data_IF_923986337141
#
_entry.id   IF_923986337141
#
_cell.length_a   1.000
_cell.length_b   1.000
_cell.length_c   1.000
_cell.angle_alpha   90.00
_cell.angle_beta   90.00
_cell.angle_gamma   90.00
#
_symmetry.space_group_name_H-M   'P 1'
#
loop_
_entity.id
_entity.type
_entity.pdbx_description
1 polymer ?
#
# COMPACT_ATOMS: atom_id res chain seq x y z
N UNK A 1 16.07 2.86 11.00
CA UNK A 1 15.20 2.27 10.19
C UNK A 1 15.22 0.96 9.82
N UNK A 2 14.42 -0.13 10.15
CA UNK A 2 14.73 -1.38 9.19
C UNK A 2 13.52 -2.16 8.65
N UNK A 3 13.70 -2.08 7.04
CA UNK A 3 12.60 -2.20 6.41
C UNK A 3 12.98 -4.12 5.91
N UNK A 4 12.14 -4.99 6.58
CA UNK A 4 12.86 -5.85 6.01
C UNK A 4 12.02 -6.82 5.37
N UNK A 5 11.81 -7.47 3.97
CA UNK A 5 11.00 -8.22 3.56
C UNK A 5 10.92 -9.25 3.08
N UNK A 6 10.93 -10.67 3.52
CA UNK A 6 10.59 -12.28 3.33
C UNK A 6 10.22 -12.06 2.39
N UNK A 7 10.34 -12.64 1.12
CA UNK A 7 9.87 -13.23 -0.09
C UNK A 7 9.64 -14.45 -0.33
N UNK A 8 7.92 -14.57 -0.37
CA UNK A 8 7.95 -15.87 -1.13
C UNK A 8 7.74 -15.95 -2.80
N UNK A 9 8.29 -16.73 -3.45
CA UNK A 9 8.88 -16.39 -5.43
C UNK A 9 7.66 -16.78 -5.41
N UNK A 10 6.93 -15.70 -5.94
CA UNK A 10 5.83 -15.82 -7.18
C UNK A 10 5.93 -15.30 -8.35
N UNK A 11 6.45 -16.08 -9.46
CA UNK A 11 7.06 -15.95 -10.82
C UNK A 11 7.48 -17.33 -11.28
N UNK A 12 6.71 -17.71 -12.09
CA UNK A 12 7.02 -19.10 -13.39
C UNK A 12 8.18 -18.72 -14.22
N UNK A 13 9.01 -18.60 -13.73
CA UNK A 13 10.52 -19.19 -14.52
C UNK A 13 11.37 -18.71 -13.13
N UNK A 14 12.32 -20.24 -13.87
CA UNK A 14 13.38 -20.63 -13.07
C UNK A 14 14.88 -19.95 -12.80
N UNK A 15 14.53 -18.62 -13.42
CA UNK A 15 15.61 -17.01 -13.58
C UNK A 15 15.67 -16.38 -12.16
N UNK A 16 14.29 -15.83 -11.91
CA UNK A 16 13.95 -14.59 -11.05
C UNK A 16 14.04 -14.89 -9.30
N UNK A 17 14.57 -16.03 -9.30
CA UNK A 17 15.05 -16.60 -7.98
C UNK A 17 16.42 -16.22 -7.95
N UNK A 18 17.45 -16.05 -8.63
CA UNK A 18 18.72 -15.54 -8.91
C UNK A 18 19.10 -14.20 -8.51
N UNK A 19 17.79 -12.98 -9.13
CA UNK A 19 18.31 -11.90 -9.08
C UNK A 19 18.10 -10.64 -8.07
N UNK A 20 19.29 -10.32 -7.22
CA UNK A 20 18.99 -9.54 -6.41
C UNK A 20 18.45 -7.62 -6.69
N UNK A 21 18.41 -7.72 -7.90
CA UNK A 21 17.67 -6.85 -8.43
C UNK A 21 15.79 -6.81 -8.23
N UNK A 22 15.10 -7.63 -8.00
CA UNK A 22 13.85 -8.21 -6.86
C UNK A 22 13.83 -8.21 -5.94
N UNK A 23 14.90 -8.26 -5.31
CA UNK A 23 15.40 -8.58 -3.51
C UNK A 23 14.38 -6.52 -3.14
N UNK A 24 13.42 -6.62 -2.22
CA UNK A 24 13.15 -5.64 -1.48
C UNK A 24 13.96 -5.55 -0.23
N UNK A 25 14.40 -4.11 0.61
CA UNK A 25 13.86 -3.22 -0.47
C UNK A 25 14.37 -2.37 -1.62
N UNK A 26 12.97 -1.60 -2.48
CA UNK A 26 13.61 -1.11 -3.52
C UNK A 26 14.10 0.49 -3.24
N UNK A 27 15.31 0.61 -3.70
CA UNK A 27 15.60 1.81 -3.35
C UNK A 27 16.02 2.70 -4.63
N UNK A 28 15.40 4.20 -4.73
CA UNK A 28 15.14 5.19 -4.97
C UNK A 28 15.90 6.34 -4.65
N UNK A 29 16.18 7.60 -5.76
CA UNK A 29 16.41 8.68 -5.02
C UNK A 29 15.59 9.97 -5.48
N UNK A 30 14.81 10.94 -4.69
CA UNK A 30 14.15 11.65 -5.52
C UNK A 30 14.69 13.16 -4.94
N UNK A 31 15.12 13.81 -5.47
CA UNK A 31 15.99 15.35 -5.31
C UNK A 31 17.42 14.66 -4.44
N UNK A 32 17.47 15.10 -3.18
CA UNK A 32 18.40 14.88 -2.24
C UNK A 32 18.46 13.83 -1.03
N UNK A 33 17.29 12.99 -0.88
CA UNK A 33 16.36 12.37 -0.21
C UNK A 33 16.52 10.80 -0.87
N UNK A 34 17.20 10.10 -0.03
CA UNK A 34 17.05 8.40 -0.47
C UNK A 34 15.77 7.86 0.31
N UNK A 35 15.21 7.41 -0.75
CA UNK A 35 14.25 6.42 -0.56
C UNK A 35 13.89 4.85 -0.88
N UNK A 36 13.48 4.43 0.50
CA UNK A 36 13.27 2.52 0.34
C UNK A 36 11.95 2.26 0.40
N UNK A 37 11.38 1.53 -0.49
CA UNK A 37 10.06 0.57 -0.44
C UNK A 37 10.12 -0.81 -0.42
N UNK A 38 9.32 -1.49 0.47
CA UNK A 38 8.91 -2.51 -0.40
C UNK A 38 7.40 -2.77 -0.70
N UNK A 39 7.04 -3.60 -1.31
CA UNK A 39 5.27 -3.88 -1.90
C UNK A 39 5.00 -5.62 -1.52
N UNK A 40 4.14 -6.06 -0.72
CA UNK A 40 3.75 -7.15 -0.80
C UNK A 40 1.92 -7.60 -1.42
N UNK A 41 2.26 -8.26 -2.31
CA UNK A 41 0.98 -8.15 -3.28
C UNK A 41 1.11 -8.60 -4.91
N UNK A 42 0.50 -8.13 -5.22
CA UNK A 42 0.29 -7.99 -6.74
C UNK A 42 -0.58 -6.67 -7.26
N UNK A 43 -0.10 -5.80 -8.33
CA UNK A 43 -0.78 -5.21 -9.20
C UNK A 43 -0.86 -5.18 -10.70
N UNK A 44 -2.22 -4.95 -10.90
CA UNK A 44 -2.33 -4.48 -12.56
C UNK A 44 -1.44 -3.62 -12.61
N UNK A 45 0.47 -3.56 -13.75
CA UNK A 45 0.69 -2.44 -14.12
C UNK A 45 -0.06 -1.52 -14.98
N UNK A 46 -0.09 -0.01 -14.49
CA UNK A 46 -0.58 0.80 -14.90
C UNK A 46 0.21 1.11 -16.15
N UNK A 47 -0.17 2.37 -16.98
CA UNK A 47 0.61 3.06 -18.24
C UNK A 47 1.92 3.05 -17.71
N UNK A 48 3.05 3.25 -18.37
CA UNK A 48 4.49 3.67 -18.35
C UNK A 48 4.93 4.62 -17.90
N UNK A 49 5.26 5.11 -16.74
CA UNK A 49 6.55 6.07 -16.18
C UNK A 49 7.33 6.67 -16.51
N UNK A 50 7.79 7.97 -16.29
CA UNK A 50 9.32 7.99 -17.03
C UNK A 50 10.15 7.28 -16.65
N UNK A 51 9.97 7.29 -15.13
CA UNK A 51 11.30 5.85 -14.56
C UNK A 51 10.80 4.83 -15.18
N UNK A 52 11.43 4.14 -16.13
CA UNK A 52 11.54 3.14 -16.64
C UNK A 52 12.04 1.65 -15.57
N UNK A 53 11.51 0.50 -15.38
CA UNK A 53 11.20 -0.47 -14.30
C UNK A 53 12.56 -0.91 -15.00
N UNK A 54 13.99 -1.40 -14.54
CA UNK A 54 15.28 -1.95 -14.89
C UNK A 54 14.90 -3.37 -14.78
N UNK A 55 13.74 -4.46 -14.17
CA UNK A 55 12.99 -5.49 -13.82
C UNK A 55 11.86 -5.87 -14.29
N UNK A 56 10.90 -6.39 -14.09
CA UNK A 56 9.82 -7.02 -14.82
C UNK A 56 8.73 -7.03 -13.49
N UNK A 57 9.12 -6.60 -12.45
CA UNK A 57 8.45 -6.87 -11.35
C UNK A 57 7.14 -5.60 -11.12
N UNK A 58 5.76 -6.02 -11.05
CA UNK A 58 4.77 -4.93 -10.74
C UNK A 58 4.99 -3.92 -9.32
N UNK A 59 5.88 -4.63 -8.66
CA UNK A 59 6.20 -3.48 -7.25
C UNK A 59 7.61 -2.70 -8.24
N UNK A 60 8.40 -3.36 -9.22
CA UNK A 60 9.22 -1.73 -9.44
C UNK A 60 8.41 -0.59 -9.87
N UNK A 61 7.24 -1.34 -10.80
CA UNK A 61 6.53 -0.24 -11.91
C UNK A 61 5.71 0.62 -10.65
N UNK A 62 5.45 0.11 -9.53
CA UNK A 62 4.72 1.26 -8.57
C UNK A 62 5.81 1.97 -7.74
N UNK A 63 6.85 1.68 -7.78
CA UNK A 63 7.87 2.43 -7.20
C UNK A 63 8.64 3.29 -7.91
N UNK A 64 8.42 3.02 -9.28
CA UNK A 64 8.54 4.14 -10.31
C UNK A 64 8.08 5.49 -10.27
N UNK A 65 6.71 4.70 -10.25
CA UNK A 65 5.49 6.02 -10.43
C UNK A 65 5.01 6.42 -8.68
N UNK A 66 5.86 6.06 -7.94
CA UNK A 66 6.07 6.73 -6.57
C UNK A 66 7.13 7.99 -6.74
N UNK A 67 8.35 7.51 -7.41
CA UNK A 67 9.75 8.30 -7.35
C UNK A 67 9.49 9.34 -8.01
N UNK A 68 8.41 9.35 -9.11
CA UNK A 68 8.31 10.17 -10.75
C UNK A 68 7.52 11.59 -9.64
N UNK A 69 6.18 11.04 -9.21
CA UNK A 69 5.16 11.47 -8.53
C UNK A 69 5.90 12.66 -7.54
N UNK A 70 6.74 12.20 -6.87
CA UNK A 70 7.33 12.79 -5.71
C UNK A 70 8.43 13.74 -6.02
N UNK A 71 8.90 13.38 -7.29
CA UNK A 71 10.29 14.51 -8.06
C UNK A 71 9.25 15.89 -8.85
N UNK A 72 8.32 15.28 -9.35
CA UNK A 72 6.95 16.12 -9.98
C UNK A 72 6.64 17.26 -8.92
N UNK A 73 6.04 16.61 -7.62
CA UNK A 73 5.10 17.47 -7.08
C UNK A 73 6.27 18.14 -6.20
N UNK A 74 7.92 18.01 -6.12
CA UNK A 74 8.71 18.97 -5.24
C UNK A 74 8.40 18.77 -3.92
N UNK A 75 7.61 17.48 -3.38
CA UNK A 75 6.82 17.31 -2.26
C UNK A 75 8.07 17.35 -0.82
N UNK A 76 8.16 18.45 -0.25
CA UNK A 76 9.27 18.78 1.10
C UNK A 76 8.38 18.27 1.98
N UNK A 77 7.42 18.66 2.25
CA UNK A 77 6.65 18.75 3.36
C UNK A 77 6.19 17.08 3.63
N UNK A 78 5.84 16.84 4.96
CA UNK A 78 5.40 15.13 5.44
C UNK A 78 4.34 15.42 4.59
N UNK A 79 3.57 16.49 4.67
CA UNK A 79 1.80 16.25 4.28
C UNK A 79 1.56 16.12 2.43
N UNK A 80 2.64 17.43 1.93
CA UNK A 80 2.62 17.00 0.62
C UNK A 80 3.47 15.61 0.21
N UNK A 81 4.90 15.54 0.62
CA UNK A 81 5.14 13.67 0.44
C UNK A 81 3.40 12.70 0.66
N UNK A 82 2.91 12.80 1.56
CA UNK A 82 1.88 12.12 1.71
C UNK A 82 0.48 12.61 0.67
N UNK A 83 0.15 13.37 -0.29
CA UNK A 83 -0.73 13.68 -0.98
C UNK A 83 0.52 13.08 -2.07
N UNK A 84 0.86 13.31 -2.27
CA UNK A 84 2.05 12.62 -3.57
C UNK A 84 2.02 10.61 -3.49
N UNK A 85 1.62 10.20 -2.15
CA UNK A 85 1.96 8.79 -2.14
C UNK A 85 0.57 8.45 -1.99
N UNK A 86 -0.58 9.37 -1.90
CA UNK A 86 -1.78 9.13 -1.91
C UNK A 86 -1.84 8.87 -3.29
N UNK A 87 -1.33 9.92 -4.34
CA UNK A 87 -1.89 10.34 -5.45
C UNK A 87 -1.53 9.10 -6.30
N UNK A 88 -0.73 8.12 -5.88
CA UNK A 88 0.08 6.75 -7.02
C UNK A 88 -0.50 5.72 -6.29
N UNK A 89 -0.81 5.70 -5.19
CA UNK A 89 -1.43 5.02 -4.31
C UNK A 89 -3.00 4.60 -4.81
N UNK A 90 -3.81 5.69 -5.48
CA UNK A 90 -5.24 5.65 -5.32
C UNK A 90 -4.99 5.03 -6.63
N UNK A 91 -4.49 5.18 -7.55
CA UNK A 91 -4.08 4.57 -9.23
C UNK A 91 -4.11 3.12 -8.66
N UNK A 92 -3.58 2.13 -7.71
CA UNK A 92 -3.53 0.55 -7.96
C UNK A 92 -4.13 0.60 -6.47
N UNK A 93 -5.18 1.20 -6.37
CA UNK A 93 -6.04 0.50 -5.27
C UNK A 93 -6.91 -0.05 -5.66
N UNK A 94 -7.53 -0.44 -6.88
CA UNK A 94 -8.01 -1.19 -7.09
C UNK A 94 -7.68 -2.79 -8.34
N UNK A 95 -6.75 -2.35 -8.56
CA UNK A 95 -5.53 -2.89 -9.43
C UNK A 95 -4.99 -4.70 -8.70
N UNK A 96 -5.28 -4.99 -7.83
CA UNK A 96 -4.97 -6.53 -7.00
C UNK A 96 -4.82 -5.97 -5.81
N UNK A 97 -3.98 -6.73 -4.79
CA UNK A 97 -3.33 -6.64 -3.61
C UNK A 97 -2.20 -5.54 -3.12
N UNK A 98 -2.67 -4.60 -3.02
CA UNK A 98 -1.51 -3.67 -2.52
C UNK A 98 -1.14 -3.17 -0.66
N UNK A 99 -0.32 -4.14 -0.41
CA UNK A 99 0.46 -3.72 1.10
C UNK A 99 1.87 -2.98 0.58
N UNK A 100 2.00 -2.10 1.23
CA UNK A 100 3.16 -1.09 0.98
C UNK A 100 3.81 -0.44 2.18
N UNK A 101 4.66 -0.30 2.51
CA UNK A 101 6.08 0.47 3.25
C UNK A 101 7.04 1.09 2.30
N UNK A 102 7.23 2.90 2.71
CA UNK A 102 7.84 3.09 2.02
C UNK A 102 8.34 3.88 2.79
N UNK A 103 9.64 4.59 3.27
CA UNK A 103 10.15 5.34 3.86
C UNK A 103 11.23 6.60 3.17
N UNK A 104 11.24 7.47 3.43
CA UNK A 104 12.01 8.75 3.19
C UNK A 104 13.55 8.92 4.48
N UNK A 105 13.83 7.80 5.05
CA UNK A 105 14.76 8.11 6.13
C UNK A 105 14.31 8.57 7.23
N UNK A 106 13.26 9.79 7.21
CA UNK A 106 12.94 10.71 8.74
C UNK A 106 11.30 9.61 8.89
N UNK A 107 10.19 9.29 8.06
CA UNK A 107 8.85 8.87 7.40
C UNK A 107 9.21 7.24 7.34
N UNK A 108 7.70 6.86 7.67
CA UNK A 108 7.20 5.82 7.50
C UNK A 108 6.05 5.66 7.08
N UNK A 109 6.09 5.69 6.14
CA UNK A 109 4.64 5.48 5.04
C UNK A 109 4.19 3.74 5.15
N UNK A 110 2.93 4.04 5.23
CA UNK A 110 2.21 2.28 5.11
C UNK A 110 1.07 2.22 4.67
N UNK A 111 0.48 1.33 3.86
CA UNK A 111 -1.14 0.73 3.76
C UNK A 111 -1.20 -0.36 3.16
N UNK A 112 -2.37 -0.93 3.15
CA UNK A 112 -3.21 -1.62 3.42
C UNK A 112 -4.05 -1.65 2.09
N UNK A 113 -4.53 -2.18 1.38
CA UNK A 113 -6.13 -2.31 0.31
C UNK A 113 -6.91 -3.30 0.91
N UNK A 114 -6.71 -4.00 1.35
CA UNK A 114 -7.08 -5.43 1.97
C UNK A 114 -7.43 -5.67 3.37
N UNK A 115 -8.43 -6.21 3.90
CA UNK A 115 -8.47 -6.20 5.39
C UNK A 115 -7.19 -7.26 5.80
N UNK A 116 -6.55 -6.87 7.05
CA UNK A 116 -5.94 -7.80 7.48
C UNK A 116 -5.98 -9.52 7.64
N UNK A 117 -7.10 -10.42 7.67
CA UNK A 117 -7.75 -11.32 7.54
C UNK A 117 -7.70 -11.56 5.87
N UNK A 118 -8.01 -10.79 5.14
CA UNK A 118 -7.59 -10.99 3.22
C UNK A 118 -5.87 -11.16 3.58
N UNK A 119 -5.11 -11.41 4.66
CA UNK A 119 -3.62 -10.59 4.07
C UNK A 119 -2.98 -9.18 3.97
N UNK A 120 -4.05 -8.46 5.10
CA UNK A 120 -3.24 -6.60 5.09
C UNK A 120 -2.09 -6.65 5.71
N UNK A 121 -2.18 -5.70 6.55
CA UNK A 121 -1.18 -5.42 7.78
C UNK A 121 -1.91 -5.35 8.80
N UNK A 122 -0.95 -5.69 9.34
CA UNK A 122 -1.23 -5.35 11.02
C UNK A 122 0.40 -4.26 11.05
N UNK A 123 0.14 -3.46 12.33
CA UNK A 123 0.78 -2.70 12.96
C UNK A 123 0.94 -2.54 14.51
N UNK A 124 2.06 -2.05 15.31
CA UNK A 124 1.91 -2.07 16.97
C UNK A 124 3.25 -1.35 16.88
N UNK A 125 2.66 -0.50 17.79
CA UNK A 125 3.66 0.20 18.79
C UNK A 125 4.51 -0.24 20.03
N UNK A 126 5.78 -0.58 19.98
CA UNK A 126 6.22 -1.04 21.10
C UNK A 126 6.94 0.28 22.11
N UNK A 127 6.33 0.37 23.53
CA UNK A 127 7.21 1.22 24.03
C UNK A 127 7.99 0.11 25.31
N UNK A 128 9.26 0.38 25.41
CA UNK A 128 9.99 -0.24 26.88
C UNK A 128 10.92 0.67 26.90
N UNK A 129 10.66 1.07 28.55
CA UNK A 129 11.11 2.04 29.02
C UNK A 129 11.89 3.41 28.54
N UNK A 130 12.97 3.71 27.63
CA UNK A 130 13.35 5.12 26.69
C UNK A 130 13.38 4.94 25.30
N UNK A 131 13.09 3.29 24.62
CA UNK A 131 12.93 3.26 23.38
C UNK A 131 11.18 2.83 22.93
N UNK A 132 11.20 3.55 21.55
CA UNK A 132 10.09 3.53 20.86
C UNK A 132 10.68 2.88 19.60
N UNK A 133 9.59 1.57 19.19
CA UNK A 133 9.65 0.70 17.91
C UNK A 133 8.02 1.02 17.44
N UNK A 134 8.10 1.10 15.77
CA UNK A 134 6.80 0.84 15.39
C UNK A 134 7.07 -0.41 14.57
N UNK A 135 6.14 -1.79 14.70
CA UNK A 135 6.63 -3.01 13.87
C UNK A 135 5.60 -2.85 12.84
N UNK A 136 5.57 -2.86 11.64
CA UNK A 136 4.55 -3.60 10.61
C UNK A 136 4.66 -4.77 10.01
N UNK A 137 3.92 -5.74 9.91
CA UNK A 137 3.63 -7.15 9.83
C UNK A 137 2.30 -7.02 8.60
N UNK A 138 2.48 -8.34 7.65
CA UNK A 138 1.48 -9.06 7.21
C UNK A 138 0.55 -10.13 8.50
N UNK A 139 1.27 -10.29 9.71
CA UNK A 139 0.65 -11.00 10.62
C UNK A 139 1.10 -10.52 11.89
N UNK A 140 0.54 -10.81 13.06
CA UNK A 140 1.19 -10.76 14.47
C UNK A 140 2.47 -11.20 14.70
N UNK A 141 3.41 -10.86 14.65
CA UNK A 141 5.14 -11.95 14.94
C UNK A 141 4.98 -12.41 16.52
N UNK A 142 4.66 -12.36 17.29
CA UNK A 142 4.33 -11.93 18.53
C UNK A 142 2.58 -12.21 19.52
N UNK A 143 2.49 -13.22 20.47
CA UNK A 143 1.35 -13.66 21.11
C UNK A 143 0.95 -12.29 21.71
N UNK A 144 2.05 -11.20 22.27
CA UNK A 144 1.87 -10.16 23.27
C UNK A 144 0.41 -8.93 22.33
N UNK A 145 -0.40 -8.82 23.13
CA UNK A 145 -1.49 -7.71 22.24
C UNK A 145 -1.14 -6.33 22.34
N UNK A 146 -1.82 -5.90 21.81
CA UNK A 146 -1.28 -4.39 21.04
C UNK A 146 -1.24 -4.51 19.80
N UNK A 147 -1.45 -5.12 19.20
CA UNK A 147 -1.78 -5.64 17.19
C UNK A 147 -2.64 -4.81 16.88
N UNK A 148 -3.07 -3.74 16.21
CA UNK A 148 -3.87 -2.80 15.42
C UNK A 148 -3.87 -3.44 13.98
N UNK A 149 -4.82 -3.54 12.99
CA UNK A 149 -5.02 -3.36 11.55
C UNK A 149 -4.77 -2.26 10.97
N UNK A 150 -4.22 -2.07 10.29
CA UNK A 150 -3.91 -0.90 8.97
C UNK A 150 -5.71 -0.88 8.56
N UNK A 151 -6.55 0.05 8.43
CA UNK A 151 -7.03 -0.10 7.71
C UNK A 151 -7.37 -0.02 6.19
N UNK A 152 -7.61 -0.92 5.45
CA UNK A 152 -8.02 -0.54 4.30
C UNK A 152 -8.41 0.39 3.33
N UNK A 153 -7.53 0.81 2.38
CA UNK A 153 -7.65 2.18 1.66
C UNK A 153 -6.85 3.76 2.48
N UNK A 154 -6.37 3.39 3.97
CA UNK A 154 -5.94 4.02 4.71
C UNK A 154 -3.99 4.51 4.68
N UNK A 155 -3.81 5.61 4.06
CA UNK A 155 -2.13 5.90 4.18
C UNK A 155 -1.91 6.50 5.66
N UNK A 156 -0.66 5.44 6.59
CA UNK A 156 -0.29 5.95 7.74
C UNK A 156 0.94 6.18 7.40
N UNK A 157 1.29 7.23 8.34
CA UNK A 157 2.88 7.84 8.51
C UNK A 157 3.02 7.85 10.11
N UNK A 158 3.87 7.50 10.11
CA UNK A 158 4.87 6.85 11.43
C UNK A 158 6.70 7.71 11.29
N UNK A 159 6.99 8.30 12.84
CA UNK A 159 8.11 8.76 12.99
C UNK A 159 8.18 8.58 14.19
N UNK A 160 9.16 7.86 14.70
CA UNK A 160 10.16 7.81 16.04
C UNK A 160 9.28 6.83 16.38
N UNK A 161 9.08 5.61 15.83
CA UNK A 161 8.35 4.51 16.32
C UNK A 161 6.92 4.90 16.85
N UNK A 162 6.39 5.56 16.12
CA UNK A 162 4.85 5.92 16.35
C UNK A 162 3.90 6.14 15.15
N UNK A 163 2.44 6.47 15.15
CA UNK A 163 1.67 6.83 13.84
C UNK A 163 1.71 8.40 14.59
N UNK A 164 1.78 8.75 13.60
CA UNK A 164 1.52 10.70 13.98
C UNK A 164 0.88 11.16 13.65
N UNK A 165 0.39 10.21 11.73
CA UNK A 165 -1.11 11.28 11.05
C UNK A 165 -1.29 9.46 10.36
N UNK A 166 -2.53 9.99 9.64
CA UNK A 166 -3.24 9.33 8.90
C UNK A 166 -4.27 9.44 7.74
N UNK A 167 -4.20 8.75 6.57
CA UNK A 167 -4.94 10.01 5.25
C UNK A 167 -6.10 8.73 4.81
N UNK A 168 -7.13 9.09 4.67
CA UNK A 168 -7.53 8.45 3.34
C UNK A 168 -7.06 8.07 2.02
N UNK A 169 -6.83 7.15 1.12
CA UNK A 169 -6.50 6.76 0.04
C UNK A 169 -7.58 7.36 -0.81
N UNK A 170 -7.80 8.21 -1.97
CA UNK A 170 -8.85 8.02 -2.50
C UNK A 170 -8.22 7.44 -4.14
N UNK A 171 -9.13 6.14 -4.47
CA UNK A 171 -8.63 5.51 -5.91
C UNK A 171 -8.95 6.46 -6.79
N UNK A 172 -8.22 6.41 -7.70
CA UNK A 172 -8.45 7.06 -8.78
C UNK A 172 -9.06 6.77 -9.84
N UNK A 173 -10.60 6.99 -10.46
CA UNK A 173 -11.36 6.24 -11.43
C UNK A 173 -10.55 6.60 -12.41
N UNK A 174 -10.18 5.20 -13.11
CA UNK A 174 -10.11 5.26 -14.43
C UNK A 174 -11.41 5.33 -15.42
N UNK A 175 -11.59 6.70 -15.88
CA UNK A 175 -13.04 7.05 -16.63
C UNK A 175 -13.58 5.81 -17.96
N UNK A 176 -14.95 5.45 -18.18
CA UNK A 176 -16.16 7.11 -18.40
C UNK A 176 -16.92 6.69 -17.74
N UNK A 177 -17.46 7.39 -16.86
CA UNK A 177 -18.87 7.76 -16.65
C UNK A 177 -19.63 8.50 -15.65
N UNK A 178 -20.24 9.67 -15.82
CA UNK A 178 -20.82 10.39 -14.65
C UNK A 178 -19.82 11.78 -14.35
N UNK A 179 -19.65 12.72 -14.90
CA UNK A 179 -19.51 14.17 -14.74
C UNK A 179 -20.65 14.64 -14.78
N UNK A 180 -21.81 14.15 -13.29
CA UNK A 180 -22.40 14.98 -12.67
C UNK A 180 -23.31 14.33 -11.51
N UNK A 181 -22.07 14.52 -10.35
CA UNK A 181 -22.78 14.13 -9.43
C UNK A 181 -22.20 14.65 -8.36
N UNK A 182 -21.47 16.12 -8.52
CA UNK A 182 -21.15 16.79 -7.36
C UNK A 182 -21.11 18.16 -7.50
N UNK A 183 -22.33 18.42 -7.90
CA UNK A 183 -22.94 19.58 -7.52
C UNK A 183 -23.93 19.29 -6.56
N UNK A 184 -24.24 20.18 -5.42
CA UNK A 184 -25.45 19.82 -4.24
C UNK A 184 -25.19 17.95 -4.00
N UNK A 185 -25.17 17.96 -2.36
CA UNK A 185 -25.74 19.17 -1.50
C UNK A 185 -25.10 18.75 0.38
N UNK A 186 -24.65 19.54 0.65
CA UNK A 186 -24.41 19.21 2.50
C UNK A 186 -26.00 18.69 2.68
N UNK A 187 -25.87 17.45 3.35
CA UNK A 187 -26.36 17.12 4.85
C UNK A 187 -26.73 15.68 4.90
N UNK A 188 -27.47 14.81 6.21
CA UNK A 188 -26.43 14.30 6.86
C UNK A 188 -25.96 12.82 7.56
N UNK A 189 -25.33 12.76 8.33
CA UNK A 189 -24.40 11.67 8.73
C UNK A 189 -24.99 10.45 8.70
N UNK A 190 -26.16 9.90 8.83
CA UNK A 190 -26.55 8.71 9.10
C UNK A 190 -26.84 7.54 7.93
N UNK A 191 -27.31 8.32 7.02
CA UNK A 191 -27.73 6.86 5.58
C UNK A 191 -26.59 6.09 4.90
N UNK A 192 -25.41 7.24 4.92
CA UNK A 192 -23.91 6.67 4.12
C UNK A 192 -23.55 5.68 5.06
N UNK A 193 -23.83 5.04 5.72
CA UNK A 193 -23.08 3.92 6.54
C UNK A 193 -23.35 2.42 6.34
N UNK A 194 -25.05 2.37 6.16
CA UNK A 194 -25.38 1.16 5.31
C UNK A 194 -24.73 1.18 3.77
N UNK A 195 -25.24 1.76 3.11
CA UNK A 195 -25.10 1.15 1.68
C UNK A 195 -23.01 1.42 0.91
N UNK A 196 -22.59 1.98 2.02
CA UNK A 196 -20.90 2.04 2.43
C UNK A 196 -20.63 0.56 2.79
N UNK A 197 -20.91 0.14 4.25
CA UNK A 197 -21.12 -1.53 4.56
C UNK A 197 -21.65 -2.20 3.53
N UNK A 198 -22.15 -2.31 2.81
CA UNK A 198 -22.90 -3.04 1.08
C UNK A 198 -21.80 -3.36 0.55
N UNK A 199 -21.41 -2.11 0.07
CA UNK A 199 -20.24 -1.92 -1.20
C UNK A 199 -18.84 -2.42 -0.62
N UNK A 200 -18.78 -2.20 0.15
CA UNK A 200 -16.92 -3.08 0.82
C UNK A 200 -17.20 -4.58 1.25
N UNK A 201 -18.78 -4.68 1.64
CA UNK A 201 -19.01 -6.18 2.01
C UNK A 201 -18.99 -7.13 0.38
N UNK A 202 -19.31 -6.56 -0.35
CA UNK A 202 -19.92 -6.87 -2.33
C UNK A 202 -18.53 -7.23 -2.77
N UNK A 203 -16.89 -6.12 -2.52
CA UNK A 203 -15.67 -6.19 -2.58
C UNK A 203 -15.05 -7.62 -2.22
N UNK A 204 -15.44 -7.45 -0.47
CA UNK A 204 -14.95 -8.79 0.26
C UNK A 204 -15.34 -10.37 -0.46
N UNK A 205 -16.81 -10.15 -0.46
CA UNK A 205 -17.39 -11.99 -0.71
C UNK A 205 -17.06 -12.08 -2.47
N UNK A 206 -16.21 -10.92 -3.78
CA UNK A 206 -15.99 -10.85 -4.76
C UNK A 206 -15.03 -11.73 -4.71
N UNK A 207 -13.82 -11.11 -3.45
CA UNK A 207 -12.37 -11.56 -3.35
C UNK A 207 -12.61 -12.87 -2.82
N UNK A 208 -13.08 -12.96 -1.96
CA UNK A 208 -13.15 -14.94 -1.28
C UNK A 208 -13.32 -15.79 -2.66
N UNK A 209 -14.11 -15.19 -3.18
CA UNK A 209 -14.64 -15.72 -4.69
C UNK A 209 -13.82 -15.85 -5.72
N UNK A 210 -12.67 -15.10 -5.85
CA UNK A 210 -11.65 -15.18 -6.92
C UNK A 210 -10.35 -16.02 -5.85
N UNK A 211 -9.73 -15.81 -4.86
CA UNK A 211 -9.30 -16.69 -3.89
C UNK A 211 -9.51 -18.09 -3.95
N UNK A 212 -11.09 -18.41 -3.71
CA UNK A 212 -11.21 -19.86 -3.94
C UNK A 212 -11.26 -20.69 -5.18
N UNK A 213 -11.32 -19.61 -6.21
CA UNK A 213 -11.32 -20.31 -7.85
C UNK A 213 -9.80 -20.28 -8.06
N UNK A 214 -8.91 -19.73 -7.15
CA UNK A 214 -7.29 -20.25 -7.42
C UNK A 214 -6.93 -21.53 -6.48
N UNK A 215 -7.79 -21.24 -5.29
CA UNK A 215 -7.53 -22.54 -4.93
C UNK A 215 -7.62 -23.78 -4.98
N UNK A 216 -8.90 -23.79 -5.84
CA UNK A 216 -9.41 -25.01 -6.76
C UNK A 216 -8.40 -25.37 -8.32
N UNK A 217 -7.34 -23.80 -8.59
CA UNK A 217 -7.14 -24.40 -10.04
C UNK A 217 -5.57 -24.76 -9.59
N UNK A 218 -5.25 -25.33 -8.78
CA UNK A 218 -3.44 -25.76 -7.75
C UNK A 218 -3.49 -26.71 -7.64
N UNK A 219 -5.03 -27.53 -7.51
CA UNK A 219 -5.07 -29.03 -7.17
C UNK A 219 -5.29 -30.21 -7.89
N UNK A 220 -4.77 -29.62 -9.10
CA UNK A 220 -4.60 -30.98 -10.26
C UNK A 220 -3.30 -30.64 -10.70
#
# INVERSE_FOLDING_TARGET
MVIGHVRLGTTSGKWSLRSTTNAHPFLFRVGEADWAGAHNGYIRMGSPTFRRPEGTTDSEAFFCAMADELETSKAKLTEEKMDAVCRVAGKYQNSGKLNFLLSDGENLFFSANHPAAAGGLYFREVKRSDQRALIVATRPLFTEEGWEEAKPGWLYVAREGRVVKKRRIVPAFAGKTQLTMFAREEEPRAAASQERKRRYRSYIDYWEEQVAKKKVANCH
#
